data_IF_881475066642
#
_entry.id   IF_881475066642
#
_cell.length_a   1.000
_cell.length_b   1.000
_cell.length_c   1.000
_cell.angle_alpha   90.00
_cell.angle_beta   90.00
_cell.angle_gamma   90.00
#
_symmetry.space_group_name_H-M   'P 1'
#
loop_
_entity.id
_entity.type
_entity.pdbx_description
1 polymer ?
#
# COMPACT_ATOMS: atom_id res chain seq x y z
N UNK A 1 -67.34 -72.40 -0.90
CA UNK A 1 -67.96 -71.29 -1.38
C UNK A 1 -68.92 -70.18 -1.27
N UNK A 2 -68.10 -69.01 -0.79
CA UNK A 2 -69.11 -67.59 -0.71
C UNK A 2 -68.26 -66.85 -1.39
N UNK A 3 -69.14 -66.21 -2.37
CA UNK A 3 -69.33 -65.14 -3.12
C UNK A 3 -69.36 -63.28 -2.52
N UNK A 4 -68.10 -62.68 -2.49
CA UNK A 4 -68.80 -61.51 -2.09
C UNK A 4 -68.71 -60.57 -2.93
N UNK A 5 -69.91 -59.97 -3.39
CA UNK A 5 -70.27 -58.53 -4.71
C UNK A 5 -69.41 -57.63 -4.24
N UNK A 6 -68.79 -57.20 -5.43
CA UNK A 6 -68.64 -55.61 -5.67
C UNK A 6 -69.18 -54.53 -5.94
N UNK A 7 -69.55 -53.67 -5.46
CA UNK A 7 -70.66 -52.92 -5.97
C UNK A 7 -69.83 -51.40 -5.81
N UNK A 8 -69.93 -51.45 -7.29
CA UNK A 8 -68.72 -50.32 -7.90
C UNK A 8 -69.93 -49.10 -8.43
N UNK A 9 -69.35 -47.80 -7.01
CA UNK A 9 -70.21 -46.64 -6.90
C UNK A 9 -69.39 -46.01 -8.15
N UNK A 10 -70.15 -45.24 -9.11
CA UNK A 10 -69.97 -44.52 -10.03
C UNK A 10 -69.90 -43.55 -9.73
N UNK A 11 -68.97 -42.32 -9.45
CA UNK A 11 -69.18 -40.73 -8.51
C UNK A 11 -68.46 -39.94 -9.59
N UNK A 12 -69.42 -39.56 -10.74
CA UNK A 12 -69.40 -38.10 -11.71
C UNK A 12 -68.69 -37.03 -11.20
N UNK A 13 -67.41 -36.80 -11.59
CA UNK A 13 -66.50 -35.76 -10.61
C UNK A 13 -66.87 -34.92 -12.01
N UNK A 14 -67.52 -33.73 -11.45
CA UNK A 14 -67.88 -32.53 -12.21
C UNK A 14 -66.73 -31.54 -12.38
N UNK A 15 -65.87 -31.39 -13.68
CA UNK A 15 -64.30 -30.37 -13.46
C UNK A 15 -64.92 -28.81 -13.89
N UNK A 16 -64.71 -28.22 -13.30
CA UNK A 16 -64.70 -26.56 -13.51
C UNK A 16 -64.13 -26.47 -14.55
N UNK A 17 -64.32 -25.67 -15.61
CA UNK A 17 -63.67 -25.12 -16.87
C UNK A 17 -63.69 -24.11 -16.47
N UNK A 18 -62.09 -23.92 -16.04
CA UNK A 18 -61.72 -22.37 -15.82
C UNK A 18 -61.55 -21.97 -17.28
N UNK A 19 -62.06 -21.12 -17.77
CA UNK A 19 -61.44 -20.11 -19.24
C UNK A 19 -60.21 -19.39 -18.69
N UNK A 20 -59.15 -19.38 -19.24
CA UNK A 20 -58.41 -18.00 -19.41
C UNK A 20 -58.84 -16.86 -19.92
N UNK A 21 -59.07 -16.11 -18.72
CA UNK A 21 -59.50 -14.56 -19.45
C UNK A 21 -57.93 -13.73 -19.89
N UNK A 22 -57.52 -14.04 -21.29
CA UNK A 22 -57.20 -13.43 -22.04
C UNK A 22 -56.94 -11.86 -21.78
N UNK A 23 -56.33 -11.41 -20.81
CA UNK A 23 -56.45 -9.53 -20.42
C UNK A 23 -55.73 -9.38 -21.80
N UNK A 24 -55.99 -8.63 -22.76
CA UNK A 24 -55.96 -7.46 -23.70
C UNK A 24 -55.37 -6.43 -23.25
N UNK A 25 -54.22 -6.41 -22.87
CA UNK A 25 -53.52 -4.94 -22.52
C UNK A 25 -53.19 -3.86 -23.74
N UNK A 26 -53.74 -2.86 -23.61
CA UNK A 26 -53.75 -2.13 -24.53
C UNK A 26 -52.64 -1.55 -24.79
N UNK A 27 -51.85 -1.36 -25.95
CA UNK A 27 -50.50 -0.82 -26.27
C UNK A 27 -50.30 1.07 -25.57
N UNK A 28 -50.38 1.17 -24.59
CA UNK A 28 -50.50 2.54 -24.45
C UNK A 28 -48.98 2.52 -23.73
N UNK A 29 -47.85 3.31 -24.71
CA UNK A 29 -45.99 3.04 -24.58
C UNK A 29 -45.80 4.01 -23.44
N UNK A 30 -46.71 4.58 -22.56
CA UNK A 30 -46.58 5.15 -21.13
C UNK A 30 -46.97 4.32 -19.89
N UNK A 31 -47.35 3.42 -20.15
CA UNK A 31 -47.87 2.41 -18.91
C UNK A 31 -46.30 1.45 -19.22
N UNK A 32 -46.22 1.24 -20.14
CA UNK A 32 -45.19 -0.05 -20.77
C UNK A 32 -43.47 0.66 -19.89
N UNK A 33 -43.91 1.82 -20.41
CA UNK A 33 -42.59 3.05 -19.68
C UNK A 33 -42.96 2.95 -18.27
N UNK A 34 -43.49 3.64 -17.66
CA UNK A 34 -43.93 3.16 -16.07
C UNK A 34 -43.63 2.03 -15.55
N UNK A 35 -43.85 1.05 -15.68
CA UNK A 35 -43.44 -0.21 -15.66
C UNK A 35 -41.83 -0.48 -15.28
N UNK A 36 -41.50 -0.25 -16.75
CA UNK A 36 -40.00 -0.51 -16.81
C UNK A 36 -39.37 0.51 -16.19
N UNK A 37 -39.44 1.52 -15.53
CA UNK A 37 -39.06 2.52 -14.95
C UNK A 37 -39.04 2.31 -13.22
N UNK A 38 -40.38 1.80 -13.13
CA UNK A 38 -40.69 1.27 -11.74
C UNK A 38 -39.64 -0.18 -11.07
N UNK A 39 -39.65 -1.13 -12.20
CA UNK A 39 -38.57 -2.29 -12.46
C UNK A 39 -37.42 -1.84 -11.82
N UNK A 40 -36.88 -1.30 -12.56
CA UNK A 40 -35.57 -0.48 -13.07
C UNK A 40 -35.27 -0.06 -11.54
N UNK A 41 -36.07 0.98 -11.02
CA UNK A 41 -35.97 1.79 -9.54
C UNK A 41 -36.39 0.59 -8.60
N UNK A 42 -36.73 -0.59 -8.58
CA UNK A 42 -37.33 -1.42 -7.43
C UNK A 42 -35.97 -2.41 -7.58
N UNK A 43 -35.57 -2.68 -8.44
CA UNK A 43 -33.97 -3.15 -8.37
C UNK A 43 -33.01 -2.82 -8.08
N UNK A 44 -32.86 -1.05 -7.92
CA UNK A 44 -31.94 -0.52 -7.19
C UNK A 44 -32.32 -0.10 -5.87
N UNK A 45 -33.60 0.33 -5.54
CA UNK A 45 -33.73 0.25 -3.95
C UNK A 45 -34.02 -0.83 -3.55
N UNK A 46 -34.23 -2.40 -3.82
CA UNK A 46 -33.54 -3.54 -3.22
C UNK A 46 -32.11 -3.62 -3.24
N UNK A 47 -31.19 -3.49 -4.39
CA UNK A 47 -30.12 -3.46 -3.85
C UNK A 47 -29.30 -2.87 -3.01
N UNK A 48 -29.58 -1.39 -3.13
CA UNK A 48 -29.32 -0.06 -1.88
C UNK A 48 -30.07 -0.82 -0.70
N UNK A 49 -31.35 -1.43 -0.44
CA UNK A 49 -31.83 -1.92 0.57
C UNK A 49 -30.88 -3.21 1.47
N UNK A 50 -30.42 -4.02 0.26
CA UNK A 50 -29.65 -4.86 0.32
C UNK A 50 -27.96 -5.10 1.02
N UNK A 51 -27.48 -3.60 1.23
CA UNK A 51 -26.54 -3.16 2.18
C UNK A 51 -27.06 -2.95 3.54
N UNK A 52 -26.62 -3.40 4.61
CA UNK A 52 -27.25 -3.25 5.37
C UNK A 52 -26.34 -1.85 6.25
N UNK A 53 -27.17 -1.19 7.43
CA UNK A 53 -26.05 -0.27 7.96
C UNK A 53 -24.89 -0.65 8.55
N UNK A 54 -24.70 -2.33 8.73
CA UNK A 54 -23.32 -2.42 8.99
C UNK A 54 -22.69 -2.20 7.38
N UNK A 55 -22.68 -2.41 6.39
CA UNK A 55 -22.03 -2.34 5.42
C UNK A 55 -21.94 -1.11 4.76
N UNK A 56 -22.62 -0.20 4.67
CA UNK A 56 -22.93 1.09 4.60
C UNK A 56 -21.37 1.50 5.75
N UNK A 57 -21.60 1.50 7.18
CA UNK A 57 -20.76 1.60 7.77
C UNK A 57 -19.37 0.88 7.95
N UNK A 58 -18.94 0.16 7.37
CA UNK A 58 -17.60 -0.66 6.81
C UNK A 58 -17.18 0.20 5.90
N UNK A 59 -18.16 0.53 5.00
CA UNK A 59 -17.65 1.45 3.80
C UNK A 59 -17.03 2.88 4.46
N UNK A 60 -17.96 3.26 5.28
CA UNK A 60 -17.77 4.83 5.69
C UNK A 60 -16.71 4.31 7.23
N UNK A 61 -16.16 3.91 7.50
CA UNK A 61 -14.93 3.56 8.49
C UNK A 61 -13.83 3.83 7.66
N UNK A 62 -13.01 4.74 7.90
CA UNK A 62 -11.84 4.64 7.49
C UNK A 62 -11.13 3.49 8.30
N UNK A 63 -10.19 2.78 6.72
CA UNK A 63 -9.30 1.79 7.24
C UNK A 63 -8.48 1.87 8.87
N UNK A 64 -9.12 1.14 9.76
CA UNK A 64 -8.33 1.22 10.72
C UNK A 64 -7.03 0.81 10.08
N UNK A 65 -5.95 1.59 10.08
CA UNK A 65 -5.00 1.39 9.48
C UNK A 65 -4.14 0.79 10.36
N UNK A 66 -3.56 -0.28 9.65
CA UNK A 66 -2.29 -0.67 10.96
C UNK A 66 -1.42 0.11 10.65
N UNK A 67 -1.13 0.24 12.02
CA UNK A 67 -0.65 1.26 12.76
C UNK A 67 1.25 1.23 12.66
N UNK A 68 1.38 0.74 11.30
CA UNK A 68 2.96 1.00 10.57
C UNK A 68 4.01 1.97 11.84
N UNK A 69 4.50 1.12 12.76
CA UNK A 69 5.77 1.44 13.67
C UNK A 69 6.83 1.75 12.68
N UNK A 70 7.40 2.64 12.68
CA UNK A 70 8.90 3.21 12.17
C UNK A 70 9.87 2.64 13.39
N UNK A 71 10.80 3.11 13.33
CA UNK A 71 11.73 2.88 14.56
C UNK A 71 11.53 4.52 15.17
N UNK A 72 11.83 3.87 17.15
CA UNK A 72 11.51 4.74 17.95
C UNK A 72 10.06 5.02 18.08
N UNK A 73 8.91 4.19 17.82
CA UNK A 73 7.32 4.00 17.56
C UNK A 73 6.95 5.17 17.02
N UNK A 74 8.12 5.67 15.80
CA UNK A 74 7.46 6.91 14.61
C UNK A 74 5.97 6.25 14.17
N UNK A 75 4.77 6.15 14.19
CA UNK A 75 4.00 5.87 13.47
C UNK A 75 3.41 6.92 12.19
N UNK A 76 2.69 6.20 11.13
CA UNK A 76 2.22 6.75 9.93
C UNK A 76 1.12 8.22 10.67
N UNK A 77 0.79 8.10 12.27
CA UNK A 77 -0.32 8.95 12.97
C UNK A 77 0.59 9.83 13.58
N UNK A 78 1.71 9.84 14.27
CA UNK A 78 2.51 10.79 14.38
C UNK A 78 3.24 11.44 13.77
N UNK A 79 3.52 10.96 12.53
CA UNK A 79 4.59 11.72 11.37
C UNK A 79 3.34 12.58 10.96
N UNK A 80 1.79 12.13 10.40
CA UNK A 80 0.76 13.27 9.98
C UNK A 80 0.68 14.19 10.54
N UNK A 81 0.94 14.25 12.04
CA UNK A 81 1.10 15.18 12.77
C UNK A 81 1.81 16.47 13.21
N UNK A 82 3.39 15.65 12.54
CA UNK A 82 4.18 17.01 12.97
C UNK A 82 3.75 17.87 11.68
N UNK A 83 4.54 18.95 12.44
CA UNK A 83 5.09 20.07 11.14
C UNK A 83 4.81 19.62 10.29
N UNK A 84 5.24 20.55 8.93
CA UNK A 84 6.07 20.17 7.49
C UNK A 84 7.56 21.23 8.07
N UNK A 85 8.94 19.75 7.93
CA UNK A 85 10.24 19.98 8.26
C UNK A 85 10.78 20.74 7.36
N UNK A 86 11.53 21.62 7.67
CA UNK A 86 13.28 21.95 7.31
C UNK A 86 14.35 21.85 7.74
N UNK A 87 15.41 22.12 7.01
CA UNK A 87 16.74 22.15 7.83
C UNK A 87 17.68 22.95 6.72
N UNK A 88 18.99 22.78 6.95
CA UNK A 88 19.85 23.53 7.04
C UNK A 88 20.20 22.05 5.45
N UNK A 89 21.65 22.23 4.84
CA UNK A 89 22.70 21.21 3.55
C UNK A 89 22.39 20.01 4.27
N UNK A 90 22.51 19.57 5.34
CA UNK A 90 21.98 17.75 5.73
C UNK A 90 20.97 17.80 5.57
N UNK A 91 19.46 18.34 6.06
CA UNK A 91 18.48 17.89 6.04
C UNK A 91 18.22 17.75 4.59
N UNK A 92 18.77 19.06 3.53
CA UNK A 92 17.98 18.88 1.78
C UNK A 92 18.63 17.17 1.43
N UNK A 93 19.83 16.90 1.89
CA UNK A 93 20.40 16.51 1.21
C UNK A 93 19.94 14.93 1.79
N UNK A 94 19.24 14.71 3.00
CA UNK A 94 19.15 13.62 3.74
C UNK A 94 17.52 13.48 2.97
N UNK A 95 16.51 14.93 3.04
CA UNK A 95 14.94 14.41 2.23
C UNK A 95 15.29 13.79 0.65
N UNK A 96 15.88 14.58 0.08
CA UNK A 96 16.36 13.97 -1.23
C UNK A 96 17.17 12.75 -1.78
N UNK A 97 17.63 12.21 -0.72
CA UNK A 97 17.86 11.13 -1.18
C UNK A 97 16.85 9.91 -0.84
N UNK A 98 15.81 10.29 0.45
CA UNK A 98 14.82 9.52 0.31
C UNK A 98 13.64 9.69 -0.10
N UNK A 99 13.46 10.99 -0.86
CA UNK A 99 12.43 11.28 -2.12
C UNK A 99 12.92 10.59 -3.15
N UNK A 100 14.49 10.16 -3.75
CA UNK A 100 14.41 9.58 -5.41
C UNK A 100 14.29 7.86 -4.59
N UNK A 101 15.16 7.53 -3.44
CA UNK A 101 15.06 5.87 -3.23
C UNK A 101 13.90 5.36 -2.71
N UNK A 102 13.63 5.88 -1.80
CA UNK A 102 12.35 4.97 -1.02
C UNK A 102 10.62 5.88 -1.03
N UNK A 103 10.14 6.90 -2.07
CA UNK A 103 9.16 7.73 -1.47
C UNK A 103 7.93 6.68 -1.53
N UNK A 104 7.96 5.84 -2.49
CA UNK A 104 6.88 5.04 -2.61
C UNK A 104 6.96 3.92 -1.86
N UNK A 105 7.63 3.98 -0.62
CA UNK A 105 7.79 2.70 0.31
C UNK A 105 7.40 2.97 1.53
N UNK A 106 7.17 1.84 2.04
CA UNK A 106 6.11 2.33 3.53
C UNK A 106 7.09 2.85 4.07
N UNK A 107 6.43 3.21 5.84
CA UNK A 107 7.56 4.10 6.83
C UNK A 107 8.70 3.52 7.17
N UNK A 108 8.27 2.01 7.27
CA UNK A 108 9.63 1.41 7.75
C UNK A 108 10.56 1.52 6.71
N UNK A 109 10.07 1.36 5.82
CA UNK A 109 11.42 1.24 4.30
C UNK A 109 11.93 2.63 4.00
N UNK A 110 11.47 3.63 4.34
CA UNK A 110 11.92 5.16 4.07
C UNK A 110 12.56 5.48 4.89
N UNK A 111 12.96 5.01 7.22
CA UNK A 111 13.53 4.88 7.69
C UNK A 111 14.73 3.87 7.59
N UNK A 112 14.71 2.61 7.31
CA UNK A 112 15.86 2.31 6.88
C UNK A 112 16.46 2.33 5.72
N UNK A 113 16.19 2.92 4.77
CA UNK A 113 17.72 4.15 3.61
C UNK A 113 17.77 5.18 4.57
N UNK A 114 16.90 6.07 5.57
CA UNK A 114 17.53 6.80 6.60
C UNK A 114 18.78 6.44 7.04
N UNK A 115 17.98 4.90 7.86
CA UNK A 115 19.12 4.46 8.70
C UNK A 115 20.58 4.30 7.82
N UNK A 116 20.84 3.30 6.90
CA UNK A 116 21.56 3.20 5.98
C UNK A 116 22.63 4.54 6.12
N UNK A 117 22.27 5.56 5.10
CA UNK A 117 22.23 7.01 5.35
C UNK A 117 23.52 7.28 6.70
N UNK A 118 22.79 7.22 7.80
CA UNK A 118 23.69 7.79 8.95
C UNK A 118 24.30 6.96 9.76
N UNK A 119 24.14 5.56 9.39
CA UNK A 119 25.01 4.51 9.72
C UNK A 119 26.53 4.55 8.93
N UNK A 120 26.27 5.28 7.62
CA UNK A 120 27.46 5.37 6.94
C UNK A 120 27.77 6.64 7.57
N UNK A 121 27.69 7.29 7.77
CA UNK A 121 27.73 9.07 8.49
C UNK A 121 28.72 8.39 9.70
N UNK A 122 28.20 7.67 10.41
CA UNK A 122 29.15 7.43 11.65
C UNK A 122 30.28 6.21 11.37
N UNK A 123 30.40 5.34 10.54
CA UNK A 123 31.42 4.67 9.98
C UNK A 123 32.44 5.22 9.43
N UNK A 124 33.69 4.89 10.01
CA UNK A 124 35.03 5.55 9.48
C UNK A 124 35.49 5.49 7.96
N UNK A 125 34.76 4.31 7.31
CA UNK A 125 34.98 3.89 5.93
C UNK A 125 34.12 4.76 4.86
N UNK A 126 33.21 5.81 5.33
CA UNK A 126 32.72 6.82 4.48
C UNK A 126 32.77 8.15 5.15
N UNK A 127 32.11 9.20 4.40
CA UNK A 127 32.16 10.50 4.75
C UNK A 127 31.48 10.91 6.04
N UNK A 128 31.92 11.74 6.63
CA UNK A 128 31.27 12.09 8.12
C UNK A 128 30.48 13.08 8.41
N UNK A 129 29.58 12.74 6.70
CA UNK A 129 28.29 14.08 6.87
C UNK A 129 27.52 13.48 5.90
N UNK A 130 26.50 13.86 6.04
CA UNK A 130 25.56 13.41 5.00
C UNK A 130 24.99 13.51 3.69
N UNK A 131 25.75 15.28 3.38
CA UNK A 131 26.02 15.37 1.90
C UNK A 131 27.14 14.18 1.53
N UNK A 132 27.72 14.64 2.29
CA UNK A 132 29.29 13.63 1.43
C UNK A 132 28.95 12.24 1.58
N UNK A 133 27.93 11.45 2.32
CA UNK A 133 27.58 10.25 1.93
C UNK A 133 26.79 10.36 0.54
N UNK A 134 25.30 11.17 0.18
CA UNK A 134 24.71 11.20 -0.62
C UNK A 134 25.58 11.46 -1.90
N UNK A 135 26.45 12.32 -1.76
CA UNK A 135 27.13 12.69 -3.04
C UNK A 135 28.53 12.01 -3.40
N UNK A 136 28.37 11.17 -2.43
CA UNK A 136 30.07 9.95 -2.66
C UNK A 136 29.92 9.49 -4.07
N UNK A 137 30.97 9.41 -4.70
CA UNK A 137 31.21 9.01 -6.63
C UNK A 137 30.51 10.32 -7.39
N UNK A 138 29.84 11.12 -7.10
CA UNK A 138 28.99 12.21 -7.67
C UNK A 138 30.44 12.61 -8.84
N UNK A 139 30.59 12.64 -10.29
CA UNK A 139 31.41 12.98 -11.07
C UNK A 139 32.29 11.81 -11.36
N UNK A 140 32.06 11.02 -11.02
CA UNK A 140 32.26 9.68 -11.87
C UNK A 140 31.50 9.35 -12.45
N UNK A 141 31.36 8.57 -13.59
CA UNK A 141 30.10 7.69 -14.29
C UNK A 141 30.59 6.17 -13.58
N UNK A 142 29.07 5.77 -13.54
CA UNK A 142 28.70 4.57 -12.84
C UNK A 142 29.38 4.27 -11.63
N UNK A 143 29.74 5.62 -10.93
CA UNK A 143 30.51 4.97 -9.35
C UNK A 143 29.79 5.83 -8.02
N UNK A 144 28.84 6.84 -8.69
CA UNK A 144 28.02 7.26 -7.44
C UNK A 144 27.37 6.29 -6.79
N UNK A 145 27.06 6.33 -5.44
CA UNK A 145 26.35 5.87 -4.55
C UNK A 145 24.78 5.90 -4.66
N UNK A 146 24.27 7.24 -4.70
CA UNK A 146 22.94 7.03 -4.67
C UNK A 146 22.77 7.21 -6.97
N UNK A 147 21.85 6.48 -7.03
CA UNK A 147 21.87 6.36 -8.98
C UNK A 147 21.74 8.08 -9.64
N UNK A 148 20.83 8.25 -8.80
CA UNK A 148 19.77 9.59 -9.43
C UNK A 148 21.08 10.60 -9.47
N UNK A 149 22.27 11.03 -8.10
CA UNK A 149 23.47 12.27 -8.92
C UNK A 149 23.95 11.71 -9.45
N UNK A 150 24.05 10.73 -10.79
CA UNK A 150 24.87 10.84 -11.62
C UNK A 150 23.91 9.99 -13.23
N UNK A 151 23.06 10.24 -13.09
CA UNK A 151 21.99 10.15 -14.18
C UNK A 151 22.34 11.07 -15.75
N UNK A 152 22.36 12.14 -14.82
CA UNK A 152 22.21 12.74 -15.86
C UNK A 152 21.27 13.98 -16.18
N UNK A 153 19.96 13.35 -15.27
CA UNK A 153 18.86 14.22 -15.50
C UNK A 153 18.77 15.19 -14.09
N UNK A 154 17.88 15.90 -14.71
CA UNK A 154 18.05 17.04 -13.65
C UNK A 154 17.11 17.01 -12.62
N UNK A 155 17.13 16.93 -10.74
CA UNK A 155 16.49 16.50 -10.24
C UNK A 155 15.45 16.97 -9.81
N UNK A 156 14.07 16.58 -10.02
CA UNK A 156 12.85 17.46 -10.17
C UNK A 156 12.18 16.98 -9.38
N UNK A 157 11.79 17.31 -8.04
CA UNK A 157 10.71 17.28 -7.50
C UNK A 157 9.17 17.61 -7.63
N UNK A 158 8.61 16.34 -8.07
CA UNK A 158 6.96 16.94 -8.80
C UNK A 158 5.64 16.41 -7.58
N UNK A 159 6.25 15.83 -6.61
CA UNK A 159 5.23 15.07 -5.72
C UNK A 159 5.36 15.99 -4.42
N UNK A 160 4.85 16.90 -4.21
CA UNK A 160 5.16 17.61 -3.04
C UNK A 160 4.76 17.04 -1.84
N UNK A 161 3.60 16.31 -1.66
CA UNK A 161 3.23 15.68 -0.50
C UNK A 161 4.81 14.44 -0.22
N UNK A 162 4.84 14.11 -1.13
CA UNK A 162 5.87 12.78 -0.58
C UNK A 162 7.07 13.31 -0.47
N UNK A 163 7.42 14.43 -0.97
CA UNK A 163 8.87 15.27 -0.57
C UNK A 163 8.60 16.02 1.10
N UNK A 164 7.41 16.59 1.20
CA UNK A 164 6.83 16.65 2.72
C UNK A 164 6.92 15.45 3.47
N UNK A 165 6.54 14.54 3.23
CA UNK A 165 6.47 13.21 4.02
C UNK A 165 8.19 12.93 4.33
N UNK A 166 9.06 12.45 3.60
CA UNK A 166 10.57 12.49 3.24
C UNK A 166 11.10 13.64 4.23
N UNK A 167 10.26 14.96 4.50
CA UNK A 167 11.67 15.71 4.85
C UNK A 167 10.97 15.79 6.59
N UNK A 168 9.89 15.21 6.65
CA UNK A 168 9.39 15.03 8.09
C UNK A 168 10.46 14.10 8.59
N UNK A 169 10.36 12.76 8.08
CA UNK A 169 11.38 11.65 8.46
C UNK A 169 13.03 12.06 8.57
N UNK A 170 13.23 12.94 7.41
CA UNK A 170 14.68 13.21 7.50
C UNK A 170 15.04 14.21 8.59
N UNK A 171 14.01 14.67 9.11
CA UNK A 171 14.26 16.01 10.48
C UNK A 171 14.43 15.04 11.83
N UNK A 172 13.33 14.06 11.56
CA UNK A 172 12.85 12.86 12.81
C UNK A 172 14.45 12.01 12.92
N UNK A 173 15.27 11.70 11.52
CA UNK A 173 16.34 11.18 11.75
C UNK A 173 17.02 11.69 12.07
N UNK A 174 17.61 13.19 11.81
CA UNK A 174 18.23 14.13 11.81
C UNK A 174 18.69 14.45 13.89
N UNK A 175 17.49 14.44 14.38
CA UNK A 175 17.08 15.22 15.63
C UNK A 175 17.83 13.42 16.73
N UNK A 176 18.66 12.87 15.98
CA UNK A 176 19.33 11.79 17.16
C UNK A 176 17.71 9.69 16.81
N UNK A 177 17.09 10.58 16.21
CA UNK A 177 15.89 9.07 16.67
C UNK A 177 16.26 7.52 16.49
N UNK A 178 16.20 6.53 17.44
CA UNK A 178 16.91 5.23 17.55
C UNK A 178 17.09 4.48 15.89
N UNK A 179 17.70 3.69 15.97
CA UNK A 179 18.22 3.41 14.63
C UNK A 179 18.23 1.82 14.52
N UNK A 180 17.52 0.47 14.62
CA UNK A 180 17.47 -0.50 15.13
C UNK A 180 17.02 -1.36 13.73
N UNK A 181 15.78 -0.89 13.14
CA UNK A 181 15.56 -1.58 12.02
C UNK A 181 16.43 -1.87 11.05
N UNK A 182 17.59 -1.55 10.88
CA UNK A 182 18.30 -2.33 9.61
C UNK A 182 19.72 -3.42 10.37
N UNK A 183 19.79 -3.27 11.89
CA UNK A 183 20.96 -3.79 12.25
C UNK A 183 21.92 -3.27 11.73
N UNK A 184 22.14 -2.08 11.69
CA UNK A 184 23.36 -1.15 11.52
C UNK A 184 23.69 -1.41 10.23
N UNK A 185 23.02 -1.92 8.99
CA UNK A 185 23.09 -2.16 7.53
C UNK A 185 23.59 -0.94 7.37
N UNK A 186 24.81 -1.40 6.54
CA UNK A 186 25.56 0.12 5.05
C UNK A 186 25.03 -0.40 4.10
N UNK A 187 24.37 -0.76 3.40
CA UNK A 187 23.73 -1.40 2.27
C UNK A 187 22.56 -1.85 2.08
N UNK A 188 22.09 -1.13 0.93
CA UNK A 188 20.68 -2.24 0.65
C UNK A 188 20.29 -2.29 -0.97
N UNK A 189 19.97 -2.95 -1.29
CA UNK A 189 19.35 -3.10 -3.07
C UNK A 189 17.88 -3.16 -3.19
N UNK A 190 16.81 -2.99 -3.87
CA UNK A 190 15.71 -3.73 -4.49
C UNK A 190 15.63 -4.75 -4.69
N UNK A 191 14.80 -5.68 -4.08
CA UNK A 191 14.82 -6.89 -4.60
C UNK A 191 14.80 -7.64 -6.13
N UNK A 192 14.69 -6.54 -7.18
CA UNK A 192 14.70 -6.39 -8.56
C UNK A 192 16.23 -6.56 -9.09
N UNK A 193 17.05 -6.52 -8.12
CA UNK A 193 18.73 -6.12 -8.42
C UNK A 193 19.56 -7.25 -7.74
N UNK A 194 20.15 -7.52 -8.34
CA UNK A 194 21.12 -8.47 -7.94
C UNK A 194 22.76 -8.19 -7.76
N UNK A 195 23.32 -7.15 -6.85
CA UNK A 195 24.74 -6.58 -7.20
C UNK A 195 25.73 -7.84 -6.58
N UNK A 196 27.13 -7.75 -7.04
CA UNK A 196 27.77 -8.89 -6.88
C UNK A 196 28.38 -8.93 -5.19
N UNK A 197 28.79 -7.62 -4.78
CA UNK A 197 28.90 -7.23 -3.11
C UNK A 197 27.56 -8.05 -2.57
N UNK A 198 26.09 -8.39 -2.71
CA UNK A 198 25.73 -8.59 -2.15
C UNK A 198 25.45 -10.55 -1.87
N UNK A 199 26.31 -11.05 -2.51
CA UNK A 199 26.81 -12.76 -2.39
C UNK A 199 27.43 -12.69 -1.07
N UNK A 200 28.22 -11.66 -0.79
CA UNK A 200 29.40 -11.86 0.35
C UNK A 200 28.92 -10.90 1.56
N UNK A 201 28.20 -9.89 1.43
CA UNK A 201 28.24 -8.95 2.64
C UNK A 201 26.76 -9.59 3.12
N UNK A 202 26.90 -10.26 5.00
CA UNK A 202 25.60 -10.92 5.64
C UNK A 202 24.82 -9.59 5.70
N UNK A 203 23.48 -10.46 4.39
CA UNK A 203 21.93 -9.98 4.96
C UNK A 203 21.41 -9.79 6.26
N UNK A 204 20.91 -8.45 6.89
CA UNK A 204 20.21 -8.16 8.03
C UNK A 204 19.25 -8.12 8.09
N UNK A 205 18.33 -7.97 7.13
CA UNK A 205 17.00 -7.41 7.15
C UNK A 205 16.28 -7.43 5.92
N UNK A 206 14.92 -7.43 5.76
CA UNK A 206 14.51 -7.48 4.41
C UNK A 206 12.89 -6.27 4.83
N UNK A 207 13.15 -4.85 4.76
CA UNK A 207 11.69 -4.35 4.99
C UNK A 207 11.14 -3.56 3.29
N UNK A 208 10.21 -3.86 3.29
CA UNK A 208 9.14 -3.26 2.09
C UNK A 208 9.57 -4.24 0.54
N UNK A 209 10.03 -3.33 -0.19
CA UNK A 209 10.79 -3.42 -1.49
C UNK A 209 12.21 -3.85 -1.14
N UNK A 210 13.34 -3.70 -0.38
CA UNK A 210 14.75 -3.38 0.22
C UNK A 210 15.01 -4.59 0.75
N UNK A 211 16.54 -5.26 0.22
CA UNK A 211 17.03 -5.90 1.05
C UNK A 211 18.20 -5.06 1.79
N UNK A 212 18.75 -5.28 3.08
CA UNK A 212 19.52 -4.41 3.83
C UNK A 212 20.70 -5.47 4.57
N UNK A 213 22.14 -5.20 4.25
CA UNK A 213 23.31 -6.24 3.77
C UNK A 213 24.34 -4.69 5.19
N UNK A 214 25.23 -5.46 5.79
CA UNK A 214 26.26 -4.97 6.51
C UNK A 214 27.80 -5.69 5.88
N UNK A 215 28.21 -4.55 5.35
CA UNK A 215 29.83 -4.69 5.79
C UNK A 215 30.49 -5.86 6.31
N UNK A 216 31.23 -7.09 5.69
CA UNK A 216 31.54 -8.06 6.57
C UNK A 216 32.90 -6.86 7.22
N UNK A 217 32.76 -7.23 8.71
CA UNK A 217 34.12 -6.89 9.70
C UNK A 217 35.43 -8.06 8.97
N UNK A 218 36.21 -7.37 9.15
CA UNK A 218 37.76 -7.70 9.24
C UNK A 218 37.90 -9.29 9.48
N UNK A 219 37.15 -9.55 10.23
CA UNK A 219 37.30 -10.97 11.06
C UNK A 219 37.15 -11.86 10.70
N UNK A 220 35.71 -11.48 9.88
CA UNK A 220 35.15 -13.10 9.29
C UNK A 220 35.91 -13.20 7.66
N UNK A 221 37.05 -12.72 7.24
CA UNK A 221 37.56 -13.86 6.35
C UNK A 221 38.83 -14.56 6.91
N UNK A 222 38.61 -15.92 7.13
CA UNK A 222 39.01 -16.82 7.06
C UNK A 222 38.50 -18.16 6.34
#
# INVERSE_FOLDING_TARGET
MKWVAALIAASTLCVPAVADVTLSTSNNPTVSLNQRLGSLFGAETNALAAFGARDVARLTRAPEGVLEEGADGLTSQKLAAMPVASGGDQWSCLAEALYFEARGETLKGIVGVAEVILNRVDDRRYPASVCGVVNQGTGERYRCQFTYTCDGRPETITEVRAYQKVGKIARFMLDGAERELTDGATHYHTKSVNPRWARVFPRTTTIGYHHFYREPSRVAQN
#
